data_IF_807093611417
#
_entry.id   IF_807093611417
#
_cell.length_a   1.000
_cell.length_b   1.000
_cell.length_c   1.000
_cell.angle_alpha   90.00
_cell.angle_beta   90.00
_cell.angle_gamma   90.00
#
_symmetry.space_group_name_H-M   'P 1'
#
loop_
_entity.id
_entity.type
_entity.pdbx_description
1 polymer ?
#
# COMPACT_ATOMS: atom_id res chain seq x y z
N UNK A 1 8.20 -2.67 14.50
CA UNK A 1 9.05 -2.90 13.30
C UNK A 1 10.08 -2.66 12.95
N UNK A 2 11.11 -3.75 12.31
CA UNK A 2 12.63 -3.39 11.84
C UNK A 2 12.31 -3.05 10.97
N UNK A 3 13.24 -1.76 9.69
CA UNK A 3 13.20 -1.19 8.66
C UNK A 3 13.74 -2.54 8.00
N UNK A 4 12.65 -2.40 6.79
CA UNK A 4 13.78 -3.35 5.86
C UNK A 4 15.04 -2.84 5.55
N UNK A 5 16.10 -4.06 5.52
CA UNK A 5 17.19 -3.72 5.54
C UNK A 5 17.85 -5.09 4.48
N UNK A 6 18.87 -4.49 3.41
CA UNK A 6 19.68 -5.61 2.59
C UNK A 6 19.03 -6.13 1.44
N UNK A 7 18.23 -7.26 1.36
CA UNK A 7 17.59 -7.21 -0.51
C UNK A 7 16.53 -6.75 -0.40
N UNK A 8 15.58 -7.11 0.98
CA UNK A 8 14.23 -6.36 0.38
C UNK A 8 14.25 -5.06 0.24
N UNK A 9 14.96 -4.25 0.57
CA UNK A 9 15.68 -2.89 -0.08
C UNK A 9 15.78 -2.79 -1.34
N UNK A 10 16.74 -3.59 -1.88
CA UNK A 10 16.75 -3.17 -3.26
C UNK A 10 16.19 -3.80 -3.45
N UNK A 11 14.79 -5.03 -3.81
CA UNK A 11 13.88 -5.04 -4.01
C UNK A 11 13.03 -3.70 -4.17
N UNK A 12 12.42 -3.21 -2.92
CA UNK A 12 11.99 -1.76 -3.17
C UNK A 12 12.43 -0.96 -4.00
N UNK A 13 14.02 -0.75 -4.18
CA UNK A 13 14.14 0.49 -5.08
C UNK A 13 14.17 0.12 -6.34
N UNK A 14 14.73 -1.25 -6.53
CA UNK A 14 14.31 -1.69 -8.31
C UNK A 14 12.84 -1.24 -9.07
N UNK A 15 11.67 -1.65 -8.15
CA UNK A 15 10.38 -1.47 -8.33
C UNK A 15 9.89 -0.23 -8.28
N UNK A 16 10.63 1.00 -7.58
CA UNK A 16 10.34 2.01 -7.89
C UNK A 16 10.94 2.89 -9.05
N UNK A 17 12.42 2.46 -9.62
CA UNK A 17 12.92 2.89 -10.49
C UNK A 17 12.26 2.57 -12.08
N UNK A 18 11.90 1.09 -11.82
CA UNK A 18 10.78 0.65 -12.66
C UNK A 18 9.75 1.45 -13.14
N UNK A 19 9.02 1.90 -11.97
CA UNK A 19 7.67 2.87 -11.88
C UNK A 19 7.85 3.88 -12.41
N UNK A 20 9.14 4.67 -11.89
CA UNK A 20 9.55 6.01 -12.58
C UNK A 20 9.94 5.58 -14.25
N UNK A 21 10.72 4.69 -15.05
CA UNK A 21 10.79 4.58 -16.05
C UNK A 21 9.52 4.34 -16.73
N UNK A 22 8.38 3.23 -16.15
CA UNK A 22 6.88 3.39 -16.98
C UNK A 22 6.04 4.70 -17.09
N UNK A 23 6.80 5.94 -16.28
CA UNK A 23 5.96 7.23 -16.07
C UNK A 23 6.28 7.46 -17.91
N UNK A 24 8.31 7.62 -17.92
CA UNK A 24 8.38 8.13 -19.48
C UNK A 24 8.09 7.09 -20.67
N UNK A 25 7.67 6.19 -20.27
CA UNK A 25 7.69 5.17 -21.28
C UNK A 25 6.14 5.74 -21.64
N UNK A 26 5.40 6.01 -20.82
CA UNK A 26 4.10 6.09 -21.19
C UNK A 26 3.80 7.57 -21.91
N UNK A 27 4.56 8.15 -21.56
CA UNK A 27 4.43 9.81 -22.34
C UNK A 27 4.64 9.49 -23.86
N UNK A 28 5.35 8.43 -24.36
CA UNK A 28 5.96 7.61 -25.44
C UNK A 28 4.63 6.76 -26.01
N UNK A 29 3.64 6.11 -25.09
CA UNK A 29 3.12 5.71 -25.42
C UNK A 29 2.08 5.40 -26.07
N UNK A 30 1.13 5.59 -27.72
CA UNK A 30 0.10 5.90 -28.39
C UNK A 30 -0.86 5.55 -27.43
N UNK A 31 -2.10 6.01 -28.04
CA UNK A 31 -3.32 6.03 -27.35
C UNK A 31 -4.18 5.26 -28.04
N UNK A 32 -5.11 4.38 -28.11
CA UNK A 32 -6.21 4.46 -29.23
C UNK A 32 -7.78 5.35 -28.84
N UNK A 33 -7.81 6.07 -29.75
CA UNK A 33 -9.20 7.46 -29.90
C UNK A 33 -10.36 6.73 -29.82
N UNK A 34 -11.51 7.16 -29.44
CA UNK A 34 -12.99 6.53 -29.21
C UNK A 34 -13.26 6.57 -30.98
N UNK A 35 -12.92 6.55 -31.76
CA UNK A 35 -13.13 6.09 -33.54
C UNK A 35 -12.33 5.39 -33.45
N UNK A 36 -11.51 4.43 -32.75
CA UNK A 36 -10.64 3.36 -33.38
C UNK A 36 -8.97 3.42 -33.34
N UNK A 37 -9.19 4.23 -34.10
CA UNK A 37 -7.50 4.47 -34.57
C UNK A 37 -6.80 4.98 -33.29
N UNK A 38 -5.20 4.51 -33.90
CA UNK A 38 -4.31 4.65 -32.42
C UNK A 38 -3.73 6.10 -32.94
N UNK A 39 -3.23 6.77 -31.93
CA UNK A 39 -3.15 8.33 -32.55
C UNK A 39 -1.57 8.05 -31.53
N UNK A 40 -0.49 8.09 -32.72
CA UNK A 40 0.91 7.90 -32.22
C UNK A 40 1.81 9.65 -31.79
N UNK A 41 1.16 10.39 -31.90
CA UNK A 41 1.39 12.48 -32.12
C UNK A 41 1.97 12.30 -30.56
N UNK A 42 3.01 12.56 -30.66
CA UNK A 42 3.77 12.84 -29.30
C UNK A 42 3.12 14.23 -28.62
N UNK A 43 2.56 14.93 -28.90
CA UNK A 43 2.02 16.33 -28.30
C UNK A 43 0.30 15.71 -28.12
N UNK A 44 -0.20 15.27 -28.89
CA UNK A 44 -1.50 14.15 -28.17
C UNK A 44 -1.60 13.46 -27.05
N UNK A 45 -0.70 11.99 -26.98
CA UNK A 45 -0.66 11.55 -26.40
C UNK A 45 0.45 12.52 -24.51
N UNK A 46 0.86 13.04 -24.85
CA UNK A 46 1.04 13.83 -23.45
C UNK A 46 0.35 14.54 -22.89
N UNK A 47 -0.27 15.24 -23.63
CA UNK A 47 -1.68 15.93 -23.37
C UNK A 47 -2.71 15.11 -22.93
N UNK A 48 -2.91 14.29 -23.17
CA UNK A 48 -3.89 13.42 -22.97
C UNK A 48 -3.68 12.48 -21.89
N UNK A 49 -2.34 11.74 -21.59
CA UNK A 49 -1.41 11.64 -20.25
C UNK A 49 -1.31 12.17 -19.16
N UNK A 50 -0.88 13.53 -19.54
CA UNK A 50 -0.77 14.41 -18.37
C UNK A 50 -2.32 14.94 -17.50
N UNK A 51 -3.29 14.63 -18.20
CA UNK A 51 -4.37 15.23 -17.86
C UNK A 51 -5.07 14.40 -17.39
N UNK A 52 -4.86 12.66 -17.64
CA UNK A 52 -5.54 12.01 -16.61
C UNK A 52 -4.86 10.85 -15.87
N UNK A 53 -3.46 10.42 -16.29
CA UNK A 53 -3.46 9.49 -15.38
C UNK A 53 -1.53 10.02 -14.22
N UNK A 54 -0.90 10.71 -15.41
CA UNK A 54 0.12 11.10 -14.74
C UNK A 54 -0.01 12.12 -13.19
N UNK A 55 -0.93 12.57 -12.70
CA UNK A 55 -1.23 12.91 -11.56
C UNK A 55 -0.88 11.22 -10.24
N UNK A 56 -1.72 10.48 -10.85
CA UNK A 56 -1.78 9.75 -10.00
C UNK A 56 -0.80 8.37 -10.04
N UNK A 57 0.39 8.81 -11.53
CA UNK A 57 1.58 8.00 -11.07
C UNK A 57 2.57 8.87 -11.06
N UNK A 58 2.79 10.25 -11.13
CA UNK A 58 3.18 11.39 -10.10
C UNK A 58 3.50 10.86 -8.61
N UNK A 59 2.33 10.99 -7.98
CA UNK A 59 1.93 10.29 -6.76
C UNK A 59 2.54 9.15 -5.65
N UNK A 60 2.17 7.96 -6.93
CA UNK A 60 2.89 6.98 -6.70
C UNK A 60 3.81 6.83 -6.59
N UNK A 61 4.77 7.60 -7.32
CA UNK A 61 6.14 7.51 -7.62
C UNK A 61 7.04 8.61 -6.10
N UNK A 62 6.20 8.85 -5.65
CA UNK A 62 6.73 9.74 -4.39
C UNK A 62 7.71 8.58 -3.32
N UNK A 63 9.25 9.44 -3.56
CA UNK A 63 9.86 8.41 -2.46
C UNK A 63 9.50 8.39 -0.78
N UNK A 64 8.45 8.76 -0.33
CA UNK A 64 8.09 9.01 1.17
C UNK A 64 9.24 8.23 1.64
N UNK A 65 9.14 7.18 1.58
CA UNK A 65 9.97 5.99 2.59
C UNK A 65 11.93 6.82 2.36
N UNK A 66 12.25 7.30 1.35
CA UNK A 66 13.35 7.74 1.64
C UNK A 66 13.68 8.98 1.95
N UNK A 67 12.43 9.72 1.95
CA UNK A 67 12.39 10.98 2.70
C UNK A 67 12.25 10.74 4.15
N UNK A 68 11.87 9.64 5.06
CA UNK A 68 11.54 9.70 6.23
C UNK A 68 12.49 8.74 7.13
N UNK A 69 13.45 7.99 5.86
CA UNK A 69 15.05 7.36 6.52
C UNK A 69 15.89 8.23 6.49
N UNK A 70 15.85 9.04 5.68
CA UNK A 70 16.50 10.53 5.35
C UNK A 70 16.61 11.19 6.91
N UNK A 71 15.48 11.78 7.15
CA UNK A 71 14.88 12.16 8.21
C UNK A 71 15.60 11.32 9.76
N UNK A 72 15.35 10.35 9.59
CA UNK A 72 15.57 9.49 11.09
C UNK A 72 17.11 9.31 10.58
N UNK A 73 17.67 9.47 10.21
CA UNK A 73 19.44 9.41 9.94
C UNK A 73 19.56 7.98 9.46
N UNK A 74 18.97 6.93 9.02
CA UNK A 74 19.10 5.69 8.76
C UNK A 74 19.06 5.37 7.31
N UNK A 75 18.73 6.41 6.76
CA UNK A 75 19.18 6.20 5.08
C UNK A 75 20.58 5.04 4.44
N UNK A 76 21.79 5.62 5.29
CA UNK A 76 22.74 5.21 4.68
C UNK A 76 23.01 3.82 5.33
N UNK A 77 23.00 3.18 6.57
CA UNK A 77 22.21 1.98 6.87
C UNK A 77 21.66 1.43 6.61
N UNK A 78 20.54 1.74 5.81
CA UNK A 78 19.62 1.23 4.93
C UNK A 78 19.74 0.29 3.97
N UNK A 79 20.89 0.71 3.49
CA UNK A 79 22.10 0.32 2.03
C UNK A 79 23.11 -0.54 2.25
N UNK A 80 23.05 -0.71 3.68
CA UNK A 80 24.28 -1.54 3.69
C UNK A 80 23.33 -2.87 4.62
N UNK A 81 24.49 -4.21 4.07
CA UNK A 81 24.08 -5.59 4.17
C UNK A 81 23.62 -5.90 5.81
N UNK A 82 24.96 -5.35 6.43
CA UNK A 82 25.02 -5.50 8.02
C UNK A 82 24.28 -4.94 8.80
N UNK A 83 22.53 -4.32 8.62
CA UNK A 83 21.88 -3.89 9.30
C UNK A 83 22.52 -2.50 9.77
N UNK A 84 21.01 -2.02 10.70
CA UNK A 84 20.71 -0.66 10.86
C UNK A 84 20.61 -0.54 12.53
N UNK A 85 22.18 -0.05 13.28
CA UNK A 85 22.13 -0.13 14.72
C UNK A 85 20.51 1.03 15.10
N UNK A 86 20.08 0.34 16.61
CA UNK A 86 19.04 1.08 16.79
C UNK A 86 19.31 2.39 17.45
N UNK A 87 18.71 3.40 16.73
CA UNK A 87 19.03 4.76 16.97
C UNK A 87 17.28 5.26 17.38
N UNK A 88 16.98 5.15 18.74
CA UNK A 88 16.16 6.08 19.42
C UNK A 88 16.37 7.45 19.40
N UNK A 89 15.79 7.82 18.14
CA UNK A 89 15.46 8.96 18.01
C UNK A 89 14.29 9.85 19.39
N UNK A 90 15.12 10.80 19.10
CA UNK A 90 13.83 11.54 20.32
C UNK A 90 13.12 12.72 19.87
N UNK A 91 11.65 12.36 20.26
CA UNK A 91 10.97 13.37 20.19
C UNK A 91 10.16 14.29 19.27
N UNK A 92 8.93 14.15 18.73
CA UNK A 92 8.33 15.67 18.38
C UNK A 92 7.31 15.03 17.22
N UNK A 93 5.83 15.13 17.52
CA UNK A 93 4.51 14.54 16.60
C UNK A 93 4.50 15.11 15.50
N UNK A 94 5.01 16.00 14.78
CA UNK A 94 5.18 15.77 13.00
C UNK A 94 5.65 14.71 12.70
N UNK A 95 6.33 13.44 13.44
CA UNK A 95 6.59 12.07 12.85
C UNK A 95 5.47 11.26 12.65
N UNK A 96 4.26 11.59 13.30
CA UNK A 96 2.98 10.87 13.05
C UNK A 96 2.30 11.17 11.72
N UNK A 97 2.56 12.57 10.94
CA UNK A 97 2.65 13.02 9.48
C UNK A 97 3.32 11.63 8.42
N UNK A 98 4.62 11.71 9.16
CA UNK A 98 5.30 11.50 8.77
C UNK A 98 4.77 9.65 8.40
N UNK A 99 4.82 8.68 9.29
CA UNK A 99 4.17 7.65 9.66
C UNK A 99 3.38 7.02 9.10
N UNK A 100 2.31 8.10 8.95
CA UNK A 100 0.80 8.16 8.14
C UNK A 100 1.07 8.12 6.53
N UNK A 101 2.08 9.43 6.31
CA UNK A 101 2.12 8.97 4.91
C UNK A 101 2.89 8.07 4.43
N UNK A 102 3.59 6.92 4.92
CA UNK A 102 3.90 5.41 4.63
C UNK A 102 2.85 4.89 3.85
N UNK A 103 1.60 5.24 4.20
CA UNK A 103 0.45 4.73 3.76
C UNK A 103 0.21 5.11 2.75
N UNK A 104 0.57 6.51 1.78
CA UNK A 104 0.38 6.62 0.46
C UNK A 104 1.09 5.77 -0.25
N UNK A 105 2.02 4.81 0.24
CA UNK A 105 2.32 3.71 -0.84
C UNK A 105 1.33 2.70 -1.31
N UNK A 106 0.06 3.30 -0.48
CA UNK A 106 -0.91 2.20 -0.90
C UNK A 106 -1.38 2.89 -2.29
N UNK A 107 -1.37 4.18 -2.95
CA UNK A 107 -1.76 5.03 -3.83
C UNK A 107 -0.86 4.21 -5.16
N UNK A 108 0.18 3.26 -5.11
CA UNK A 108 0.43 2.70 -5.56
C UNK A 108 -0.33 1.63 -6.22
N UNK A 109 -1.47 1.46 -5.61
CA UNK A 109 -2.17 0.19 -5.77
C UNK A 109 -3.47 0.70 -6.38
N UNK A 110 -3.37 2.32 -6.69
CA UNK A 110 -4.44 2.82 -7.74
C UNK A 110 -4.06 2.26 -8.88
N UNK A 111 -2.70 2.11 -9.51
CA UNK A 111 -2.05 1.29 -10.58
C UNK A 111 -2.96 0.03 -11.03
N UNK A 112 -3.07 -0.65 -10.79
CA UNK A 112 -4.07 -1.77 -10.70
C UNK A 112 -5.44 -1.93 -11.17
N UNK A 113 -5.45 -0.68 -10.95
CA UNK A 113 -7.10 -0.04 -12.00
C UNK A 113 -6.63 0.10 -13.00
N UNK A 114 -5.78 0.13 -13.28
CA UNK A 114 -4.89 0.22 -15.16
C UNK A 114 -5.05 -0.96 -15.89
N UNK A 115 -4.76 -2.07 -14.99
CA UNK A 115 -4.72 -3.87 -15.51
C UNK A 115 -6.53 -4.35 -14.99
N UNK A 116 -7.35 -3.35 -14.60
CA UNK A 116 -9.00 -3.69 -15.10
C UNK A 116 -9.22 -2.83 -16.48
N UNK A 117 -9.17 -2.29 -17.08
CA UNK A 117 -8.90 -1.67 -18.05
C UNK A 117 -8.68 -2.79 -18.97
N UNK A 118 -7.30 -3.29 -18.91
CA UNK A 118 -6.55 -4.34 -19.41
C UNK A 118 -7.86 -5.70 -19.65
N UNK A 119 -8.52 -6.15 -18.50
CA UNK A 119 -9.36 -7.23 -18.49
C UNK A 119 -10.37 -6.81 -19.20
N UNK A 120 -11.02 -5.53 -19.66
CA UNK A 120 -12.07 -5.38 -20.45
C UNK A 120 -11.69 -5.33 -21.34
N UNK A 121 -10.84 -4.84 -21.91
CA UNK A 121 -10.33 -5.57 -23.47
C UNK A 121 -10.21 -6.98 -23.72
N UNK A 122 -9.53 -7.93 -22.18
CA UNK A 122 -9.45 -9.35 -22.80
C UNK A 122 -10.77 -10.07 -22.74
N UNK A 123 -12.16 -9.30 -22.10
CA UNK A 123 -13.06 -9.95 -21.73
C UNK A 123 -13.75 -9.33 -23.23
N UNK A 124 -13.78 -8.84 -24.24
CA UNK A 124 -14.19 -8.73 -25.63
C UNK A 124 -13.84 -9.85 -26.81
N UNK A 125 -12.81 -10.34 -26.56
CA UNK A 125 -12.00 -11.38 -26.87
C UNK A 125 -12.54 -12.78 -27.01
N UNK A 126 -12.57 -12.96 -25.34
CA UNK A 126 -13.22 -14.86 -24.89
C UNK A 126 -14.30 -14.71 -24.66
N UNK A 127 -15.16 -14.84 -25.60
CA UNK A 127 -16.87 -15.12 -25.97
C UNK A 127 -17.11 -16.11 -25.13
N UNK A 128 -16.96 -17.05 -24.62
CA UNK A 128 -17.16 -18.25 -23.88
C UNK A 128 -17.23 -18.31 -22.29
N UNK A 129 -16.18 -17.18 -22.07
CA UNK A 129 -16.35 -16.95 -20.65
C UNK A 129 -16.71 -15.86 -19.86
N UNK A 130 -17.52 -15.06 -20.71
CA UNK A 130 -17.76 -13.67 -20.40
C UNK A 130 -18.16 -13.43 -19.23
N UNK A 131 -19.49 -14.67 -18.86
CA UNK A 131 -20.35 -14.58 -17.08
C UNK A 131 -19.37 -14.42 -16.62
N UNK A 132 -18.22 -15.34 -16.20
CA UNK A 132 -17.20 -15.99 -15.53
C UNK A 132 -16.48 -14.80 -15.00
N UNK A 133 -15.86 -14.33 -16.25
CA UNK A 133 -14.95 -13.13 -15.63
C UNK A 133 -15.30 -12.18 -14.98
N UNK A 134 -16.66 -11.24 -14.99
CA UNK A 134 -16.99 -10.31 -14.21
C UNK A 134 -16.87 -10.96 -12.45
N UNK A 135 -17.14 -12.38 -12.41
CA UNK A 135 -17.23 -13.16 -10.99
C UNK A 135 -16.40 -13.12 -10.65
N UNK A 136 -15.18 -13.96 -11.34
CA UNK A 136 -13.98 -14.06 -10.54
C UNK A 136 -13.19 -12.41 -10.14
N UNK A 137 -13.28 -11.40 -11.36
CA UNK A 137 -13.14 -10.03 -11.30
C UNK A 137 -13.85 -9.29 -9.77
N UNK A 138 -14.81 -9.49 -9.52
CA UNK A 138 -15.57 -8.93 -8.62
C UNK A 138 -15.30 -9.56 -6.98
N UNK A 139 -14.77 -10.98 -7.06
CA UNK A 139 -14.38 -12.23 -5.90
C UNK A 139 -12.71 -11.15 -5.65
N UNK A 140 -12.06 -11.47 -6.31
CA UNK A 140 -10.90 -11.32 -6.33
C UNK A 140 -10.85 -9.54 -5.87
N UNK A 141 -11.44 -8.65 -6.18
CA UNK A 141 -11.55 -7.47 -6.23
C UNK A 141 -12.26 -7.72 -4.00
N UNK A 142 -13.02 -8.61 -3.71
CA UNK A 142 -13.82 -8.38 -2.41
C UNK A 142 -12.73 -9.15 -1.42
N UNK A 143 -11.65 -9.77 -1.79
CA UNK A 143 -10.70 -10.81 -1.15
C UNK A 143 -9.50 -9.40 -0.93
N UNK A 144 -9.60 -8.68 -1.99
CA UNK A 144 -8.04 -7.82 -1.63
C UNK A 144 -8.63 -6.60 -1.06
N UNK A 145 -9.62 -6.08 -0.94
CA UNK A 145 -10.57 -5.10 0.27
C UNK A 145 -10.56 -5.70 1.62
N UNK A 146 -10.75 -6.89 1.63
CA UNK A 146 -10.99 -7.92 2.68
C UNK A 146 -9.07 -7.98 3.15
N UNK A 147 -8.09 -7.55 2.81
CA UNK A 147 -6.82 -8.18 2.88
C UNK A 147 -6.37 -6.40 3.09
N UNK A 148 -6.76 -5.69 2.58
CA UNK A 148 -6.46 -4.21 3.02
C UNK A 148 -6.66 -3.81 3.82
N UNK A 149 -8.16 -3.83 4.30
CA UNK A 149 -8.89 -3.56 5.71
C UNK A 149 -8.14 -4.45 6.69
N UNK A 150 -8.09 -5.62 6.62
CA UNK A 150 -7.11 -6.99 7.40
C UNK A 150 -5.68 -5.42 8.26
N UNK A 151 -4.97 -5.72 6.86
CA UNK A 151 -3.65 -4.67 6.95
C UNK A 151 -3.67 -3.52 7.81
N UNK A 152 -4.90 -2.63 7.67
CA UNK A 152 -5.40 -1.35 8.58
C UNK A 152 -5.58 -2.03 9.66
N UNK A 153 -6.16 -2.29 9.98
CA UNK A 153 -7.17 -2.73 11.40
C UNK A 153 -5.48 -3.67 12.38
N UNK A 154 -4.50 -4.24 11.63
CA UNK A 154 -3.23 -4.54 11.89
C UNK A 154 -2.50 -3.82 12.38
N UNK A 155 -2.41 -3.06 11.19
CA UNK A 155 -1.12 -1.38 11.43
C UNK A 155 -1.81 -0.60 13.08
N UNK A 156 -3.10 -0.53 12.91
CA UNK A 156 -3.65 0.11 14.12
C UNK A 156 -3.48 -0.55 15.68
N UNK A 157 -3.26 -1.98 15.30
CA UNK A 157 -2.92 -2.57 16.86
C UNK A 157 -1.18 -2.74 17.03
N UNK A 158 -0.45 -2.35 15.94
CA UNK A 158 0.92 -2.25 15.80
C UNK A 158 1.32 -0.95 16.84
N UNK A 159 1.97 -1.43 18.31
CA UNK A 159 2.39 -0.35 18.85
C UNK A 159 3.21 1.25 17.72
N UNK A 160 3.92 0.93 16.28
CA UNK A 160 4.61 2.20 15.73
C UNK A 160 3.16 3.43 15.63
N UNK A 161 1.48 2.74 15.45
CA UNK A 161 0.83 3.93 15.56
C UNK A 161 0.31 4.73 16.64
N UNK A 162 1.08 4.22 17.79
CA UNK A 162 0.62 5.19 19.42
C UNK A 162 2.01 5.79 19.52
N UNK A 163 1.75 6.84 19.97
CA UNK A 163 2.61 7.85 20.68
C UNK A 163 3.19 7.01 21.92
N UNK A 164 4.73 7.30 22.28
CA UNK A 164 4.89 6.49 23.69
C UNK A 164 4.38 6.32 24.53
N UNK A 165 3.70 8.12 25.18
CA UNK A 165 2.96 8.09 26.04
C UNK A 165 1.50 6.87 25.69
N UNK A 166 0.80 6.95 24.59
CA UNK A 166 -0.47 6.28 24.40
C UNK A 166 -0.13 4.28 24.87
N UNK A 167 1.12 4.20 24.47
CA UNK A 167 1.87 3.01 24.46
C UNK A 167 1.90 2.41 26.06
N UNK A 168 2.72 3.27 26.39
CA UNK A 168 2.83 3.40 27.96
C UNK A 168 1.18 3.54 28.91
N UNK A 169 0.30 4.03 28.50
CA UNK A 169 -1.12 3.48 29.02
C UNK A 169 -1.43 2.49 28.33
N UNK A 170 -1.32 1.76 27.98
CA UNK A 170 -1.28 0.43 27.12
C UNK A 170 -0.88 -0.60 28.22
N UNK A 171 0.44 -0.92 27.97
CA UNK A 171 0.98 -1.53 29.19
C UNK A 171 0.73 -1.16 30.45
N UNK A 172 0.30 -0.15 31.01
CA UNK A 172 -0.45 0.07 32.21
C UNK A 172 -1.77 -0.41 32.62
N UNK A 173 -2.13 -0.64 31.42
CA UNK A 173 -3.84 -1.38 31.19
C UNK A 173 -5.22 0.12 31.66
N UNK A 174 -4.58 1.45 31.51
CA UNK A 174 -5.37 2.20 31.42
C UNK A 174 -5.58 2.55 30.14
N UNK A 175 -5.43 1.81 28.70
CA UNK A 175 -5.97 2.56 27.76
C UNK A 175 -6.05 0.78 26.97
N UNK A 176 -6.80 0.18 26.21
CA UNK A 176 -7.36 -0.89 25.45
C UNK A 176 -7.42 -0.37 23.94
N UNK A 177 -6.46 -1.03 22.82
CA UNK A 177 -6.86 -1.13 21.72
C UNK A 177 -8.26 -2.20 21.17
N UNK A 178 -8.51 -2.03 19.87
CA UNK A 178 -9.41 -2.59 19.27
C UNK A 178 -9.32 -4.30 19.37
N UNK A 179 -7.99 -4.29 19.44
CA UNK A 179 -7.73 -5.83 19.49
C UNK A 179 -7.69 -6.88 21.12
N UNK A 180 -7.36 -5.84 22.12
CA UNK A 180 -7.25 -6.54 23.18
C UNK A 180 -9.56 -6.41 23.47
N UNK A 181 -9.75 -4.90 23.13
CA UNK A 181 -11.24 -5.39 23.77
C UNK A 181 -11.93 -6.13 23.06
N UNK A 182 -12.08 -6.68 22.02
CA UNK A 182 -12.93 -7.65 20.79
C UNK A 182 -12.14 -9.04 21.24
N UNK A 183 -10.37 -9.32 21.12
CA UNK A 183 -10.28 -10.88 21.28
C UNK A 183 -9.66 -11.16 22.59
N UNK A 184 -8.95 -9.94 23.35
CA UNK A 184 -8.50 -10.10 24.43
C UNK A 184 -6.82 -10.64 24.59
N UNK A 185 -6.49 -10.46 23.01
CA UNK A 185 -4.95 -10.86 23.00
C UNK A 185 -4.21 -9.25 23.09
N UNK A 186 -3.50 -9.23 23.66
CA UNK A 186 -2.63 -8.33 24.19
C UNK A 186 -1.88 -8.35 22.99
N UNK A 187 -0.96 -7.35 22.45
CA UNK A 187 -0.04 -7.12 21.72
C UNK A 187 1.46 -7.76 21.64
N UNK A 188 1.54 -7.77 22.84
CA UNK A 188 3.03 -8.49 23.26
C UNK A 188 3.26 -10.11 23.49
N UNK A 189 1.63 -10.30 23.73
CA UNK A 189 1.33 -11.69 24.43
C UNK A 189 1.11 -12.53 22.52
N UNK A 190 0.57 -12.36 21.99
CA UNK A 190 0.39 -12.94 20.59
C UNK A 190 1.33 -13.15 19.99
N UNK A 191 1.72 -14.15 18.89
CA UNK A 191 2.41 -15.02 17.59
C UNK A 191 1.91 -13.44 16.56
N UNK A 192 2.73 -13.24 15.76
CA UNK A 192 2.20 -12.22 14.45
C UNK A 192 0.98 -12.80 13.67
N UNK A 193 1.04 -13.88 13.52
CA UNK A 193 -0.09 -14.83 12.83
C UNK A 193 -1.27 -14.63 13.09
N UNK A 194 -1.46 -15.00 14.66
CA UNK A 194 -2.58 -14.80 15.15
C UNK A 194 -3.23 -13.32 15.15
N UNK A 195 -2.34 -12.68 15.48
CA UNK A 195 -2.97 -10.75 15.64
C UNK A 195 -3.56 -10.53 14.19
N UNK A 196 -2.66 -11.05 12.66
CA UNK A 196 -2.99 -11.19 11.84
C UNK A 196 -4.75 -11.60 11.30
N UNK A 197 -4.34 -13.18 11.83
CA UNK A 197 -5.66 -13.98 11.95
C UNK A 197 -6.43 -13.25 12.25
N UNK A 198 -6.78 -12.54 13.63
CA UNK A 198 -7.82 -12.10 13.62
C UNK A 198 -8.43 -10.30 13.40
N UNK A 199 -7.43 -9.86 12.75
CA UNK A 199 -7.70 -8.89 11.92
C UNK A 199 -8.12 -8.90 10.53
N UNK A 200 -7.71 -10.50 10.09
CA UNK A 200 -8.73 -10.54 8.86
C UNK A 200 -10.04 -11.47 8.82
N UNK A 201 -10.23 -11.64 10.06
CA UNK A 201 -11.22 -12.81 10.33
C UNK A 201 -12.63 -11.12 11.17
N UNK A 202 -11.85 -9.97 11.02
CA UNK A 202 -12.39 -8.75 11.97
C UNK A 202 -13.07 -8.28 10.68
N UNK A 203 -11.84 -8.15 9.97
CA UNK A 203 -11.87 -7.20 8.51
C UNK A 203 -13.20 -8.16 7.51
N UNK A 204 -13.16 -9.29 7.77
CA UNK A 204 -14.21 -10.39 6.80
C UNK A 204 -15.53 -9.93 7.32
N UNK A 205 -15.29 -10.17 8.56
CA UNK A 205 -16.95 -10.50 9.32
C UNK A 205 -17.62 -8.64 9.13
N UNK A 206 -16.94 -7.82 9.01
CA UNK A 206 -17.43 -6.41 8.77
C UNK A 206 -17.51 -6.19 7.17
N UNK A 207 -17.07 -6.90 6.26
CA UNK A 207 -16.99 -6.40 4.84
C UNK A 207 -18.44 -7.19 4.34
N UNK A 208 -18.33 -8.51 4.72
CA UNK A 208 -19.49 -9.42 4.64
C UNK A 208 -20.70 -9.34 5.58
N UNK A 209 -20.83 -8.62 5.90
CA UNK A 209 -22.17 -7.17 7.33
C UNK A 209 -22.64 -8.79 7.89
N UNK A 210 -21.87 -9.58 8.26
CA UNK A 210 -22.18 -10.63 9.73
C UNK A 210 -22.35 -9.95 10.75
N UNK A 211 -21.73 -9.13 11.40
CA UNK A 211 -21.54 -8.09 12.58
C UNK A 211 -21.11 -8.99 13.46
N UNK A 212 -20.59 -8.45 14.93
CA UNK A 212 -19.64 -9.03 15.97
C UNK A 212 -20.92 -9.08 17.16
#
# INVERSE_FOLDING_TARGET
DVPAYGVAFWVETVVDIFFICDIFINFMTGYKSDMGYVVLEPEKVAMKYGKTWFVIDLLSCIPMDYIQRAQEGVLGCSFMLDGCPEQHSPHGGIFRLFKVLRLLRLVKILRLWRISWLMDRLQEEFSPIYHAIPLVKQTIFVFFLGHLSACLFFYFSTNSFWTDAEAEKMQKGESTNWLINQFGIHYDAAPVGDRYLASLYWSFTTLTTVGY
#
